data_IF_100774890213
#
_entry.id   IF_100774890213
#
_cell.length_a   1.000
_cell.length_b   1.000
_cell.length_c   1.000
_cell.angle_alpha   90.00
_cell.angle_beta   90.00
_cell.angle_gamma   90.00
#
_symmetry.space_group_name_H-M   'P 1'
#
loop_
_entity.id
_entity.type
_entity.pdbx_description
1 polymer ?
#
# COMPACT_ATOMS: atom_id res chain seq x y z
N UNK A 1 -44.07 33.50 17.10
CA UNK A 1 -43.96 32.56 15.53
C UNK A 1 -43.05 33.14 15.03
N UNK A 2 -41.90 31.91 14.26
CA UNK A 2 -41.55 32.48 13.30
C UNK A 2 -39.85 32.83 13.17
N UNK A 3 -39.21 31.67 13.64
CA UNK A 3 -37.84 31.22 13.62
C UNK A 3 -37.66 31.18 11.65
N UNK A 4 -36.29 32.00 11.51
CA UNK A 4 -35.97 32.04 10.22
C UNK A 4 -34.95 30.92 10.09
N UNK A 5 -34.53 29.71 9.75
CA UNK A 5 -33.20 29.65 9.51
C UNK A 5 -32.21 30.26 8.26
N UNK A 6 -31.18 30.47 8.73
CA UNK A 6 -30.37 30.72 7.57
C UNK A 6 -29.35 29.78 7.80
N UNK A 7 -29.09 29.46 6.57
CA UNK A 7 -27.95 28.41 5.62
C UNK A 7 -26.58 29.25 6.19
N UNK A 8 -25.72 28.46 6.46
CA UNK A 8 -24.29 28.82 6.88
C UNK A 8 -23.76 28.23 5.48
N UNK A 9 -23.61 29.20 4.61
CA UNK A 9 -22.51 28.32 3.82
C UNK A 9 -21.20 28.38 4.04
N UNK A 10 -20.26 27.27 3.82
CA UNK A 10 -19.10 27.72 3.93
C UNK A 10 -18.30 27.95 2.68
N UNK A 11 -17.03 28.42 2.96
CA UNK A 11 -16.40 28.98 1.21
C UNK A 11 -15.66 27.56 0.86
N UNK A 12 -15.92 27.08 -0.22
CA UNK A 12 -15.25 25.73 -0.88
C UNK A 12 -13.97 26.57 -1.33
N UNK A 13 -12.85 26.02 -0.91
CA UNK A 13 -11.63 27.02 -0.69
C UNK A 13 -10.79 25.88 -2.25
N UNK A 14 -11.31 26.20 -3.74
CA UNK A 14 -10.44 25.75 -4.79
C UNK A 14 -8.99 26.33 -4.23
N UNK A 15 -8.45 24.96 -4.11
CA UNK A 15 -6.76 25.19 -3.84
C UNK A 15 -6.28 24.03 -4.14
N UNK A 16 -6.75 23.16 -5.60
CA UNK A 16 -6.29 22.24 -6.34
C UNK A 16 -5.77 22.24 -7.67
N UNK A 17 -5.99 23.78 -8.54
CA UNK A 17 -5.86 23.60 -9.91
C UNK A 17 -4.29 24.00 -9.31
N UNK A 18 -4.03 24.80 -9.08
CA UNK A 18 -2.20 25.59 -9.16
C UNK A 18 -1.36 24.43 -9.09
N UNK A 19 -1.08 23.87 -7.86
CA UNK A 19 -0.56 22.74 -7.46
C UNK A 19 -0.21 21.76 -8.83
N UNK A 20 -1.47 21.60 -9.30
CA UNK A 20 -1.08 20.26 -10.42
C UNK A 20 -0.05 20.94 -11.35
N UNK A 21 -0.93 22.40 -12.28
CA UNK A 21 0.12 23.04 -13.14
C UNK A 21 1.01 23.04 -12.66
N UNK A 22 1.52 23.12 -11.53
CA UNK A 22 3.25 23.72 -11.44
C UNK A 22 3.57 21.93 -11.20
N UNK A 23 3.00 20.76 -10.92
CA UNK A 23 3.59 19.61 -11.30
C UNK A 23 4.06 19.53 -12.51
N UNK A 24 2.76 19.33 -13.39
CA UNK A 24 2.78 19.39 -14.68
C UNK A 24 4.17 19.88 -15.22
N UNK A 25 4.41 21.05 -15.00
CA UNK A 25 5.30 21.90 -15.82
C UNK A 25 6.61 21.57 -15.30
N UNK A 26 6.95 21.15 -13.69
CA UNK A 26 7.95 20.24 -13.60
C UNK A 26 7.87 19.11 -13.96
N UNK A 27 7.25 18.05 -14.18
CA UNK A 27 7.43 16.86 -15.13
C UNK A 27 7.81 17.20 -16.65
N UNK A 28 6.98 18.27 -17.48
CA UNK A 28 7.36 18.74 -18.76
C UNK A 28 8.75 19.00 -19.03
N UNK A 29 9.49 19.88 -17.86
CA UNK A 29 11.34 19.96 -18.05
C UNK A 29 11.89 18.88 -17.39
N UNK A 30 11.36 17.58 -16.62
CA UNK A 30 12.17 16.48 -16.74
C UNK A 30 12.37 15.50 -18.03
N UNK A 31 11.34 15.50 -18.31
CA UNK A 31 11.75 14.96 -19.85
C UNK A 31 12.33 15.56 -20.76
N UNK A 32 12.84 16.47 -21.05
CA UNK A 32 14.03 16.99 -22.24
C UNK A 32 15.71 16.47 -21.74
N UNK A 33 15.85 16.44 -20.09
CA UNK A 33 17.24 16.57 -19.85
C UNK A 33 17.39 15.14 -19.19
N UNK A 34 18.13 14.40 -20.50
CA UNK A 34 18.84 13.31 -20.46
C UNK A 34 20.37 12.94 -19.83
N UNK A 35 20.16 12.93 -18.35
CA UNK A 35 21.70 12.77 -17.90
C UNK A 35 21.50 11.89 -16.09
N UNK A 36 22.65 11.48 -15.46
CA UNK A 36 22.52 11.22 -14.69
C UNK A 36 21.88 10.92 -12.86
N UNK A 37 21.49 12.50 -13.00
CA UNK A 37 20.45 13.14 -12.06
C UNK A 37 19.35 12.23 -12.11
N UNK A 38 19.08 11.22 -12.94
CA UNK A 38 17.40 10.06 -12.71
C UNK A 38 17.56 9.94 -11.28
N UNK A 39 18.63 9.33 -10.87
CA UNK A 39 18.51 8.42 -9.19
C UNK A 39 18.12 9.71 -8.40
N UNK A 40 18.92 10.34 -8.36
CA UNK A 40 17.96 11.58 -7.54
C UNK A 40 16.58 12.30 -7.73
N UNK A 41 16.62 12.28 -9.13
CA UNK A 41 14.99 12.34 -9.76
C UNK A 41 13.92 11.28 -9.29
N UNK A 42 14.72 9.90 -9.12
CA UNK A 42 13.82 8.77 -8.50
C UNK A 42 13.79 9.20 -7.08
N UNK A 43 14.33 10.25 -6.47
CA UNK A 43 14.42 10.23 -5.03
C UNK A 43 13.87 11.50 -4.51
N UNK A 44 13.37 12.13 -5.49
CA UNK A 44 12.99 13.21 -5.23
C UNK A 44 11.38 13.30 -5.68
N UNK A 45 11.08 12.22 -6.72
CA UNK A 45 9.76 11.28 -6.85
C UNK A 45 9.26 10.47 -5.87
N UNK A 46 10.44 9.67 -5.28
CA UNK A 46 9.44 9.17 -4.21
C UNK A 46 9.42 9.60 -2.43
N UNK A 47 10.11 10.96 -2.44
CA UNK A 47 9.82 11.75 -1.15
C UNK A 47 8.42 12.68 -1.62
N UNK A 48 8.05 13.09 -2.81
CA UNK A 48 7.08 13.94 -3.29
C UNK A 48 5.51 13.12 -3.32
N UNK A 49 5.57 11.85 -3.70
CA UNK A 49 4.78 10.43 -3.69
C UNK A 49 4.62 10.49 -2.51
N UNK A 50 5.52 10.24 -1.46
CA UNK A 50 5.31 10.15 -0.30
C UNK A 50 4.88 11.03 0.44
N UNK A 51 5.44 12.60 0.30
CA UNK A 51 4.36 13.20 1.04
C UNK A 51 3.47 13.99 0.08
N UNK A 52 2.76 13.51 -0.96
CA UNK A 52 1.40 13.58 -1.29
C UNK A 52 0.87 12.46 -0.73
N UNK A 53 1.13 11.47 -0.03
CA UNK A 53 0.62 10.29 -0.02
C UNK A 53 0.05 10.21 1.40
N UNK A 54 1.16 10.68 1.99
CA UNK A 54 0.71 11.11 3.73
C UNK A 54 -0.30 12.32 3.87
N UNK A 55 -0.57 13.72 3.32
CA UNK A 55 -1.04 14.73 3.80
C UNK A 55 -2.56 14.55 2.85
N UNK A 56 -2.97 13.99 2.20
CA UNK A 56 -4.02 13.98 1.38
C UNK A 56 -5.01 13.08 0.99
N UNK A 57 -4.61 11.91 1.32
CA UNK A 57 -5.03 10.69 0.64
C UNK A 57 -6.98 9.87 1.30
N UNK A 58 -7.78 10.48 0.75
CA UNK A 58 -9.58 10.52 0.73
C UNK A 58 -9.63 9.54 -0.24
N UNK A 59 -8.96 9.67 -1.85
CA UNK A 59 -9.57 9.66 -2.71
C UNK A 59 -8.77 8.47 -2.71
N UNK A 60 -9.97 7.43 -4.00
CA UNK A 60 -9.55 6.09 -4.30
C UNK A 60 -8.36 6.04 -5.61
N UNK A 61 -8.49 7.00 -6.16
CA UNK A 61 -7.64 7.25 -7.45
C UNK A 61 -6.37 7.33 -7.05
N UNK A 62 -6.16 8.12 -6.44
CA UNK A 62 -4.75 8.73 -5.51
C UNK A 62 -4.23 7.18 -4.79
N UNK A 63 -4.83 6.45 -4.42
CA UNK A 63 -4.13 5.50 -3.72
C UNK A 63 -3.91 4.59 -4.86
N UNK A 64 -4.53 4.27 -5.45
CA UNK A 64 -4.43 3.22 -6.70
C UNK A 64 -3.03 3.51 -7.40
N UNK A 65 -3.13 4.89 -7.38
CA UNK A 65 -1.44 5.67 -8.31
C UNK A 65 -0.84 5.50 -7.94
N UNK A 66 -0.40 6.05 -6.29
CA UNK A 66 0.62 5.84 -5.46
C UNK A 66 0.89 4.05 -5.45
N UNK A 67 0.13 3.06 -5.22
CA UNK A 67 0.58 1.78 -5.28
C UNK A 67 0.86 1.18 -6.63
N UNK A 68 0.81 1.82 -7.34
CA UNK A 68 1.55 1.48 -8.88
C UNK A 68 2.62 1.88 -8.95
N UNK A 69 2.53 3.42 -8.60
CA UNK A 69 4.12 4.15 -8.61
C UNK A 69 5.16 3.26 -7.60
N UNK A 70 4.68 2.38 -6.43
CA UNK A 70 5.58 1.89 -5.55
C UNK A 70 5.98 0.54 -6.58
N UNK A 71 4.92 -0.11 -6.85
CA UNK A 71 5.55 -1.16 -7.43
C UNK A 71 6.70 -1.02 -8.50
N UNK A 72 6.63 0.22 -9.17
CA UNK A 72 7.57 0.19 -10.38
C UNK A 72 8.65 0.76 -9.69
N UNK A 73 8.70 1.29 -8.72
CA UNK A 73 9.79 1.82 -7.56
C UNK A 73 10.38 0.81 -7.26
N UNK A 74 10.29 -0.18 -6.60
CA UNK A 74 10.95 -1.68 -6.34
C UNK A 74 11.44 -1.73 -6.83
N UNK A 75 11.89 -2.19 -8.13
CA UNK A 75 12.56 -2.83 -9.23
C UNK A 75 13.87 -1.54 -9.26
N UNK A 76 13.65 -0.23 -9.31
CA UNK A 76 14.67 0.64 -8.98
C UNK A 76 15.93 0.78 -8.24
N UNK A 77 16.98 -0.06 -8.83
CA UNK A 77 17.97 0.02 -8.07
C UNK A 77 18.83 1.32 -7.35
N UNK A 78 18.64 1.11 -6.28
CA UNK A 78 19.47 2.55 -5.80
C UNK A 78 20.35 2.30 -4.80
N UNK A 79 21.03 3.24 -3.93
CA UNK A 79 22.03 3.21 -3.09
C UNK A 79 21.61 2.86 -2.00
N UNK A 80 20.34 2.97 -1.36
CA UNK A 80 19.35 3.12 -0.36
C UNK A 80 18.66 2.04 -0.18
N UNK A 81 18.64 0.80 -0.85
CA UNK A 81 17.84 0.01 -1.07
C UNK A 81 17.04 -0.37 0.36
N UNK A 82 17.95 -0.68 1.24
CA UNK A 82 17.04 -1.11 2.69
C UNK A 82 16.35 -0.09 3.14
N UNK A 83 16.77 0.99 2.76
CA UNK A 83 15.93 2.08 3.77
C UNK A 83 14.23 2.03 2.54
N UNK A 84 14.27 2.52 1.56
CA UNK A 84 13.29 1.80 0.61
C UNK A 84 12.49 0.73 1.14
N UNK A 85 12.81 -0.25 1.02
CA UNK A 85 12.30 -1.35 1.33
C UNK A 85 11.68 -1.53 2.79
N UNK A 86 12.35 -0.62 3.69
CA UNK A 86 11.71 -0.71 5.17
C UNK A 86 10.61 0.35 5.18
N UNK A 87 10.39 1.65 4.15
CA UNK A 87 9.51 2.41 3.59
C UNK A 87 8.14 1.65 2.93
N UNK A 88 8.07 0.96 2.23
CA UNK A 88 7.41 0.23 1.55
C UNK A 88 6.65 -0.64 1.98
N UNK A 89 7.71 -1.34 2.70
CA UNK A 89 6.70 -2.43 3.74
C UNK A 89 5.71 -1.67 4.86
N UNK A 90 6.37 -0.52 5.65
CA UNK A 90 6.06 -0.15 6.49
C UNK A 90 4.05 0.86 5.60
N UNK A 91 3.91 1.45 4.37
CA UNK A 91 3.24 1.60 3.95
C UNK A 91 2.05 0.56 3.42
N UNK A 92 2.78 -0.93 2.98
CA UNK A 92 1.71 -1.78 2.76
C UNK A 92 0.68 -2.07 4.25
N UNK A 93 1.82 -2.35 5.42
CA UNK A 93 1.07 -2.51 6.33
C UNK A 93 0.04 -1.24 6.76
N UNK A 94 0.55 -0.18 6.67
CA UNK A 94 -0.90 1.20 6.98
C UNK A 94 -1.66 0.91 5.79
N UNK A 95 -1.17 1.13 4.86
CA UNK A 95 -2.61 0.61 3.46
C UNK A 95 -3.98 -0.60 4.37
N UNK A 96 -3.20 -1.97 4.39
CA UNK A 96 -4.44 -3.38 5.08
C UNK A 96 -4.85 -3.02 6.15
N UNK A 97 -4.43 -1.64 7.43
CA UNK A 97 -4.45 -1.31 8.37
C UNK A 97 -6.32 0.12 8.01
N UNK A 98 -5.59 0.69 7.28
CA UNK A 98 -6.36 2.08 6.81
C UNK A 98 -7.41 1.91 5.28
N UNK A 99 -7.15 0.67 4.80
CA UNK A 99 -7.65 1.07 3.87
C UNK A 99 -8.84 -0.12 3.44
N UNK A 100 -10.28 -0.06 3.42
CA UNK A 100 -11.06 -1.46 2.91
C UNK A 100 -11.53 -2.21 1.64
N UNK A 101 -11.29 -0.89 0.95
CA UNK A 101 -11.53 -0.93 -0.21
C UNK A 101 -10.89 -2.16 -1.08
N UNK A 102 -11.71 -2.71 -1.95
CA UNK A 102 -10.98 -4.78 -2.03
C UNK A 102 -9.90 -4.40 -3.20
N UNK A 103 -10.42 -3.37 -4.57
CA UNK A 103 -9.36 -3.15 -5.05
C UNK A 103 -7.99 -2.56 -4.72
N UNK A 104 -8.31 -1.93 -3.96
CA UNK A 104 -6.82 -1.16 -2.71
C UNK A 104 -5.95 -2.32 -2.50
N UNK A 105 -6.88 -2.78 -1.53
CA UNK A 105 -5.85 -4.11 -1.05
C UNK A 105 -5.65 -5.54 -1.22
N UNK A 106 -6.12 -5.77 -2.60
CA UNK A 106 -5.48 -6.11 -4.23
C UNK A 106 -4.30 -5.37 -4.43
N UNK A 107 -4.63 -4.58 -4.75
CA UNK A 107 -3.00 -4.05 -5.46
C UNK A 107 -2.09 -3.96 -4.26
N UNK A 108 -2.15 -3.62 -3.19
CA UNK A 108 -1.29 -3.54 -2.30
C UNK A 108 -0.51 -4.57 -2.14
N UNK A 109 -1.56 -6.17 -2.04
CA UNK A 109 -1.06 -7.43 -1.74
C UNK A 109 0.00 -7.70 -2.90
N UNK A 110 -0.22 -7.52 -3.92
CA UNK A 110 1.05 -7.32 -4.94
C UNK A 110 2.28 -6.58 -5.22
N UNK A 111 1.83 -5.59 -4.56
CA UNK A 111 3.15 -4.86 -4.23
C UNK A 111 4.06 -5.05 -2.68
N UNK A 112 2.82 -6.00 -2.02
CA UNK A 112 3.82 -6.67 -1.04
C UNK A 112 4.70 -8.17 -1.17
N UNK A 113 3.77 -8.72 -2.16
CA UNK A 113 4.65 -9.88 -2.98
C UNK A 113 5.39 -9.52 -3.86
N UNK A 114 5.66 -8.52 -4.39
CA UNK A 114 6.88 -8.50 -5.96
C UNK A 114 8.04 -7.55 -4.79
N UNK A 115 7.82 -7.15 -3.01
CA UNK A 115 8.52 -6.51 -2.48
C UNK A 115 9.26 -7.64 -2.21
N UNK A 116 8.90 -8.94 -1.59
CA UNK A 116 8.98 -10.17 -0.91
C UNK A 116 9.67 -10.95 -2.21
N UNK A 117 9.70 -11.31 -3.13
CA UNK A 117 10.29 -11.60 -4.38
C UNK A 117 11.61 -10.91 -4.33
N UNK A 118 11.84 -9.61 -4.96
CA UNK A 118 12.45 -8.83 -5.10
C UNK A 118 13.78 -8.82 -4.61
N UNK A 119 14.67 -9.62 -5.26
CA UNK A 119 16.38 -10.25 -5.08
C UNK A 119 16.80 -9.68 -3.97
N UNK A 120 16.18 -10.31 -2.74
CA UNK A 120 16.39 -9.99 -1.09
C UNK A 120 16.10 -8.96 -0.60
N UNK A 121 15.57 -7.97 -1.47
CA UNK A 121 15.60 -6.69 -0.85
C UNK A 121 14.55 -7.01 0.45
N UNK A 122 13.46 -7.79 0.60
CA UNK A 122 12.80 -8.05 1.57
C UNK A 122 13.76 -9.10 2.69
N UNK A 123 13.98 -8.84 3.89
CA UNK A 123 14.64 -9.87 4.96
C UNK A 123 13.66 -10.68 5.26
N UNK A 124 13.67 -11.75 5.76
CA UNK A 124 13.20 -12.90 6.17
C UNK A 124 12.24 -12.72 7.27
N UNK A 125 12.85 -11.68 8.56
CA UNK A 125 12.30 -11.46 9.80
C UNK A 125 11.41 -10.49 9.31
N UNK A 126 11.64 -9.64 8.17
CA UNK A 126 10.27 -8.69 7.88
C UNK A 126 8.99 -9.67 7.03
N UNK A 127 9.50 -10.74 6.40
CA UNK A 127 8.20 -11.79 5.93
C UNK A 127 7.43 -12.39 7.02
N UNK A 128 8.83 -12.81 7.90
CA UNK A 128 7.96 -13.44 9.00
C UNK A 128 6.62 -12.57 9.82
N UNK A 129 7.44 -11.37 9.94
CA UNK A 129 6.39 -10.21 10.69
C UNK A 129 5.15 -10.29 10.16
N UNK A 130 5.23 -9.92 8.86
CA UNK A 130 3.81 -9.90 7.99
C UNK A 130 3.13 -10.95 8.02
N UNK A 131 3.37 -12.79 8.06
CA UNK A 131 2.84 -13.70 8.24
C UNK A 131 2.13 -13.48 9.32
N UNK A 132 3.05 -13.31 10.53
CA UNK A 132 2.58 -13.62 12.14
C UNK A 132 1.08 -12.50 12.02
N UNK A 133 1.47 -11.42 11.78
CA UNK A 133 0.21 -10.22 11.92
C UNK A 133 -1.06 -10.57 10.92
N UNK A 134 -1.13 -11.55 9.78
CA UNK A 134 -1.62 -11.91 9.03
C UNK A 134 -2.39 -13.03 9.19
N UNK A 135 -1.85 -14.05 10.17
CA UNK A 135 -2.33 -15.19 10.95
C UNK A 135 -2.99 -14.82 12.40
N UNK A 136 -2.80 -13.75 13.10
CA UNK A 136 -3.48 -13.00 14.22
C UNK A 136 -4.71 -12.65 13.67
N UNK A 137 -4.63 -11.97 12.45
CA UNK A 137 -5.99 -11.09 12.08
C UNK A 137 -6.78 -12.51 11.85
N UNK A 138 -6.61 -13.65 11.06
CA UNK A 138 -7.39 -14.65 11.19
C UNK A 138 -8.01 -15.08 12.31
N UNK A 139 -7.21 -15.64 13.42
CA UNK A 139 -7.72 -16.11 14.52
C UNK A 139 -8.52 -15.18 15.28
N UNK A 140 -8.03 -13.80 15.61
CA UNK A 140 -9.04 -12.96 16.20
C UNK A 140 -10.27 -12.51 15.95
N UNK A 141 -10.33 -11.35 16.67
CA UNK A 141 -12.08 -11.02 16.24
C UNK A 141 -12.55 -10.90 14.72
N UNK A 142 -13.55 -11.28 14.48
CA UNK A 142 -14.28 -11.18 12.67
C UNK A 142 -14.22 -10.12 12.55
N UNK A 143 -13.57 -9.88 11.83
CA UNK A 143 -13.39 -8.23 10.88
C UNK A 143 -13.03 -8.51 9.50
N UNK A 144 -14.02 -8.64 8.89
CA UNK A 144 -14.36 -8.99 7.03
C UNK A 144 -13.17 -8.29 6.81
N UNK A 145 -12.71 -6.84 6.45
CA UNK A 145 -11.85 -6.39 6.05
C UNK A 145 -10.09 -6.89 6.38
N UNK A 146 -10.27 -7.72 7.73
CA UNK A 146 -8.92 -7.92 8.19
C UNK A 146 -8.90 -9.44 7.62
N UNK A 147 -9.96 -9.90 7.79
CA UNK A 147 -9.83 -11.25 7.04
C UNK A 147 -9.36 -11.27 5.49
N UNK A 148 -10.19 -10.50 4.87
CA UNK A 148 -9.86 -10.44 3.35
C UNK A 148 -8.25 -10.07 2.97
N UNK A 149 -7.75 -9.21 3.71
CA UNK A 149 -6.22 -8.37 3.94
C UNK A 149 -5.53 -9.77 4.44
N UNK A 150 -5.55 -10.12 5.55
CA UNK A 150 -4.92 -11.32 5.49
C UNK A 150 -4.59 -12.61 5.22
N UNK A 151 -5.94 -13.27 4.19
CA UNK A 151 -5.77 -14.22 2.90
C UNK A 151 -4.65 -13.56 1.93
N UNK A 152 -5.28 -12.66 1.69
CA UNK A 152 -4.44 -11.53 0.67
C UNK A 152 -2.83 -11.82 0.79
N UNK A 153 -2.56 -11.66 2.16
CA UNK A 153 -1.13 -11.03 2.47
C UNK A 153 -0.33 -12.28 2.24
N UNK A 154 -1.34 -13.52 2.97
CA UNK A 154 -0.29 -14.77 3.23
C UNK A 154 -0.66 -15.78 2.01
N UNK A 155 -1.26 -15.66 0.94
CA UNK A 155 -1.04 -15.95 -1.03
C UNK A 155 0.22 -15.61 -1.04
N UNK A 156 0.06 -14.28 -1.17
CA UNK A 156 1.25 -13.37 -1.87
C UNK A 156 2.58 -14.16 -0.89
N UNK A 157 2.89 -14.22 0.28
CA UNK A 157 3.69 -14.38 1.06
C UNK A 157 3.81 -15.81 0.84
N UNK A 158 2.88 -17.39 0.66
CA UNK A 158 2.98 -18.35 0.25
C UNK A 158 3.69 -18.77 -1.42
N UNK A 159 2.87 -17.47 -2.26
CA UNK A 159 3.71 -17.73 -3.37
C UNK A 159 5.15 -16.99 -4.10
N UNK A 160 5.31 -15.82 -3.01
CA UNK A 160 6.52 -15.50 -3.49
C UNK A 160 7.61 -15.48 -2.82
N UNK A 161 7.11 -15.62 -1.19
CA UNK A 161 8.56 -16.16 -0.04
C UNK A 161 8.45 -17.45 0.38
N UNK A 162 8.27 -18.27 -0.55
CA UNK A 162 7.98 -19.59 0.06
C UNK A 162 8.68 -20.84 0.93
N UNK A 163 9.85 -20.19 0.66
CA UNK A 163 10.85 -20.88 1.89
C UNK A 163 10.81 -20.51 3.32
N UNK A 164 10.40 -19.14 3.68
CA UNK A 164 10.11 -18.40 4.56
C UNK A 164 9.00 -18.75 5.31
N UNK A 165 7.59 -18.48 4.14
CA UNK A 165 5.94 -19.41 4.66
C UNK A 165 6.56 -20.47 5.30
N UNK A 166 7.10 -21.68 4.52
CA UNK A 166 7.46 -23.42 4.94
C UNK A 166 6.87 -23.36 6.56
N UNK A 167 7.76 -22.72 6.99
CA UNK A 167 7.87 -23.15 8.73
C UNK A 167 6.25 -22.31 9.56
N UNK A 168 5.44 -22.20 8.34
CA UNK A 168 3.94 -21.50 9.17
C UNK A 168 2.98 -22.14 8.19
N UNK A 169 3.23 -22.92 8.01
CA UNK A 169 2.25 -23.86 7.29
C UNK A 169 1.38 -24.72 7.57
N UNK A 170 1.81 -25.49 8.94
CA UNK A 170 0.71 -25.61 10.02
C UNK A 170 -0.12 -25.04 10.69
N UNK A 171 0.37 -23.72 11.10
CA UNK A 171 -0.16 -22.59 11.83
C UNK A 171 -1.39 -21.85 10.73
N UNK A 172 -0.74 -21.66 9.80
CA UNK A 172 -1.71 -21.19 8.69
C UNK A 172 -3.27 -22.19 8.05
N UNK A 173 -2.98 -23.92 7.84
CA UNK A 173 -3.85 -24.61 7.93
C UNK A 173 -4.86 -24.24 8.99
N UNK A 174 -4.05 -24.41 10.15
CA UNK A 174 -5.47 -24.12 11.93
C UNK A 174 -6.39 -22.48 11.79
N UNK A 175 -5.15 -21.99 11.13
CA UNK A 175 -6.13 -20.35 11.32
C UNK A 175 -7.54 -20.24 10.11
N UNK A 176 -6.91 -20.97 8.90
CA UNK A 176 -7.44 -20.95 7.53
C UNK A 176 -8.72 -21.86 7.47
N UNK A 177 -8.79 -23.19 8.26
CA UNK A 177 -9.60 -23.88 8.24
C UNK A 177 -11.18 -23.44 8.99
N UNK A 178 -10.58 -22.44 9.97
CA UNK A 178 -11.80 -21.56 10.74
C UNK A 178 -12.78 -20.34 9.45
N UNK A 179 -11.36 -20.01 9.44
CA UNK A 179 -11.95 -18.66 7.94
C UNK A 179 -12.59 -19.28 6.86
N UNK A 180 -12.01 -20.55 6.47
CA UNK A 180 -13.06 -20.90 5.44
C UNK A 180 -15.12 -21.67 5.97
N UNK A 181 -14.83 -22.32 7.00
CA UNK A 181 -15.84 -22.48 7.37
C UNK A 181 -17.12 -21.05 7.60
N UNK A 182 -16.39 -20.20 7.88
CA UNK A 182 -17.61 -18.99 7.68
C UNK A 182 -18.27 -18.48 6.53
N UNK A 183 -19.61 -18.55 6.76
CA UNK A 183 -20.37 -18.13 5.42
C UNK A 183 -20.03 -17.28 4.66
N UNK A 184 -20.02 -17.30 3.70
CA UNK A 184 -19.13 -16.87 2.44
C UNK A 184 -20.34 -15.81 2.51
N UNK A 185 -19.42 -14.25 2.22
CA UNK A 185 -19.94 -13.25 2.77
C UNK A 185 -20.66 -13.09 0.53
N UNK A 186 -21.55 -12.57 0.47
CA UNK A 186 -21.80 -12.37 -1.16
C UNK A 186 -21.05 -10.73 -1.58
N UNK A 187 -20.26 -10.98 -2.11
CA UNK A 187 -19.36 -10.11 -3.01
C UNK A 187 -20.39 -9.23 -3.72
#
# INVERSE_FOLDING_TARGET
MGSSCQAIRYPVATTSAGNIDALNRVLANLCTRSNPKRKKLVILVEKLLLISWIIYMNAFSENLGALRAIYELIDVTISENASKVTKFSNYMRAAFETKHDPEIVVLASKVLGHLARSDGAMTADKVERQVKVALEWLRGERIEYRRFAAVLILKEMAEKASTVFNIHVSEFMDAIWVALRDPTLAV
#
